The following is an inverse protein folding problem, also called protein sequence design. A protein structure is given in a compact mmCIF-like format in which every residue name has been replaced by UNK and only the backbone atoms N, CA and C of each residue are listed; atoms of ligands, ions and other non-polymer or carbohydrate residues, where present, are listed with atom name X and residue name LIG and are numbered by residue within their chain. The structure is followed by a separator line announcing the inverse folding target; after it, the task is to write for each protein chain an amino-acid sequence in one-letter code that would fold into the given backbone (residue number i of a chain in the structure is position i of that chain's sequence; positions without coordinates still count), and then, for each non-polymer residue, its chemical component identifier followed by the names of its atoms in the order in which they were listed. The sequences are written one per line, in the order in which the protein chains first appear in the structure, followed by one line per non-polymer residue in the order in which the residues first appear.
data_IF_100455368748
#
_entry.id   IF_100455368748
#
_cell.length_a   1.000
_cell.length_b   1.000
_cell.length_c   1.000
_cell.angle_alpha   90.00
_cell.angle_beta   90.00
_cell.angle_gamma   90.00
#
_symmetry.space_group_name_H-M   'P 1'
#
loop_
_entity.id
_entity.type
_entity.pdbx_description
1 polymer ?
#
# COMPACT_ATOMS: atom_id res chain seq x y z
N UNK A 1 18.94 -25.96 -49.54
CA UNK A 1 17.68 -25.57 -48.66
C UNK A 1 18.20 -25.74 -47.64
N UNK A 2 18.70 -24.74 -46.49
CA UNK A 2 19.32 -25.31 -45.08
C UNK A 2 18.48 -24.56 -44.32
N UNK A 3 18.01 -25.96 -44.04
CA UNK A 3 16.99 -25.11 -42.51
C UNK A 3 17.48 -24.87 -41.27
N UNK A 4 17.76 -23.28 -40.86
CA UNK A 4 17.76 -22.79 -39.48
C UNK A 4 17.00 -23.60 -38.51
N UNK A 5 17.78 -24.49 -38.05
CA UNK A 5 17.08 -24.89 -36.62
C UNK A 5 16.58 -23.66 -35.43
N UNK A 6 16.09 -22.73 -35.40
CA UNK A 6 16.24 -21.93 -34.41
C UNK A 6 15.48 -22.86 -33.31
N UNK A 7 16.67 -22.69 -32.39
CA UNK A 7 17.30 -23.43 -31.44
C UNK A 7 16.63 -22.27 -30.10
N UNK A 8 15.27 -23.22 -29.88
CA UNK A 8 14.29 -22.07 -28.32
C UNK A 8 15.24 -22.05 -27.09
N UNK A 9 16.23 -21.54 -27.07
CA UNK A 9 16.92 -21.27 -25.21
C UNK A 9 16.22 -21.35 -24.55
N UNK A 10 15.44 -22.44 -23.52
CA UNK A 10 14.60 -22.26 -22.49
C UNK A 10 15.16 -21.25 -21.83
N UNK A 11 14.70 -20.39 -21.43
CA UNK A 11 15.28 -19.16 -20.02
C UNK A 11 15.12 -19.76 -19.23
N UNK A 12 16.08 -20.01 -18.32
CA UNK A 12 16.56 -20.52 -17.10
C UNK A 12 15.85 -19.35 -16.22
N UNK A 13 15.42 -19.84 -15.34
CA UNK A 13 15.09 -18.69 -14.22
C UNK A 13 16.01 -18.58 -13.10
N UNK A 14 16.59 -17.55 -12.36
CA UNK A 14 17.49 -17.48 -11.14
C UNK A 14 16.63 -18.14 -10.27
N UNK A 15 17.17 -18.59 -9.20
CA UNK A 15 16.61 -19.05 -8.00
C UNK A 15 16.03 -17.67 -7.14
N UNK A 16 16.26 -16.87 -7.13
CA UNK A 16 15.70 -15.75 -6.64
C UNK A 16 13.85 -15.52 -7.04
N UNK A 17 14.21 -15.76 -8.70
CA UNK A 17 12.92 -15.91 -9.17
C UNK A 17 12.07 -16.63 -8.97
N UNK A 18 12.40 -17.65 -8.65
CA UNK A 18 12.23 -19.38 -8.19
C UNK A 18 11.56 -18.90 -6.68
N UNK A 19 12.58 -18.08 -6.16
CA UNK A 19 11.73 -18.17 -4.98
C UNK A 19 10.82 -17.28 -4.27
N UNK A 20 10.69 -15.86 -5.36
CA UNK A 20 9.65 -14.90 -5.23
C UNK A 20 8.35 -15.43 -5.99
N UNK A 21 8.09 -16.32 -6.98
CA UNK A 21 7.32 -17.46 -7.44
C UNK A 21 6.90 -18.49 -6.00
N UNK A 22 7.30 -18.90 -5.00
CA UNK A 22 7.34 -19.78 -4.07
C UNK A 22 6.34 -18.99 -3.28
N UNK A 23 7.10 -17.62 -2.98
CA UNK A 23 6.73 -17.03 -2.29
C UNK A 23 5.44 -16.69 -2.14
N UNK A 24 5.09 -16.03 -3.24
CA UNK A 24 4.15 -15.06 -3.90
C UNK A 24 2.85 -16.24 -3.99
N UNK A 25 3.10 -17.65 -4.37
CA UNK A 25 1.92 -18.68 -4.37
C UNK A 25 1.85 -19.23 -2.95
N UNK A 26 3.03 -18.96 -2.16
CA UNK A 26 2.72 -19.58 -0.27
C UNK A 26 1.56 -17.96 0.16
N UNK A 27 1.99 -16.95 -0.10
CA UNK A 27 1.04 -15.83 0.29
C UNK A 27 -0.43 -16.13 -0.06
N UNK A 28 -0.44 -16.56 -1.37
CA UNK A 28 -1.97 -16.61 -1.69
C UNK A 28 -2.64 -18.05 -1.22
N UNK A 29 -1.95 -18.78 -1.20
CA UNK A 29 -2.25 -19.60 -0.67
C UNK A 29 -2.67 -20.23 0.87
N UNK A 30 -1.54 -19.20 1.86
CA UNK A 30 -2.38 -19.11 2.91
C UNK A 30 -3.66 -18.08 3.29
N UNK A 31 -3.46 -17.24 2.24
CA UNK A 31 -4.80 -16.30 2.46
C UNK A 31 -6.28 -17.17 1.99
N UNK A 32 -5.82 -17.90 0.64
CA UNK A 32 -7.09 -18.57 0.44
C UNK A 32 -7.25 -19.60 1.97
N UNK A 33 -6.58 -20.45 2.50
CA UNK A 33 -6.99 -20.98 3.49
C UNK A 33 -7.50 -20.54 4.62
N UNK A 34 -6.89 -19.33 5.06
CA UNK A 34 -7.48 -18.15 6.36
C UNK A 34 -8.99 -17.61 6.28
N UNK A 35 -9.97 -17.70 4.05
CA UNK A 35 -10.48 -17.31 3.97
C UNK A 35 -11.56 -18.88 3.97
N UNK A 36 -11.04 -19.67 3.74
CA UNK A 36 -12.47 -21.14 3.58
C UNK A 36 -12.08 -21.90 5.25
N UNK A 37 -11.10 -21.42 6.29
CA UNK A 37 -11.34 -21.51 7.36
C UNK A 37 -11.37 -20.37 8.18
N UNK A 38 -12.50 -19.04 8.06
CA UNK A 38 -11.90 -18.46 8.67
C UNK A 38 -12.56 -18.28 10.02
N UNK A 39 -11.90 -17.51 11.26
CA UNK A 39 -12.40 -17.37 12.33
C UNK A 39 -13.85 -16.38 12.16
N UNK A 40 -14.74 -17.06 13.54
CA UNK A 40 -15.35 -16.31 13.90
C UNK A 40 -15.18 -14.28 13.87
N UNK A 41 -17.26 -13.97 13.74
CA UNK A 41 -16.86 -12.54 14.01
C UNK A 41 -16.61 -12.05 15.23
N UNK A 42 -15.17 -11.53 15.12
CA UNK A 42 -15.39 -10.57 16.46
C UNK A 42 -15.83 -9.61 16.99
N UNK A 43 -16.05 -8.69 18.05
CA UNK A 43 -16.73 -7.87 17.99
C UNK A 43 -17.01 -7.10 16.89
N UNK A 44 -15.68 -6.00 16.74
CA UNK A 44 -15.78 -4.92 15.66
C UNK A 44 -16.26 -5.33 14.80
N UNK A 45 -15.91 -6.43 13.93
CA UNK A 45 -16.89 -7.14 12.92
C UNK A 45 -18.32 -7.25 13.09
N UNK A 46 -18.50 -8.11 14.52
CA UNK A 46 -20.08 -7.80 14.62
C UNK A 46 -20.82 -7.23 14.54
N UNK A 47 -20.48 -5.83 14.98
CA UNK A 47 -21.12 -4.66 15.32
C UNK A 47 -21.23 -3.87 14.15
N UNK A 48 -19.73 -3.87 12.77
CA UNK A 48 -20.29 -3.51 11.62
C UNK A 48 -21.05 -4.67 10.30
N UNK A 49 -21.17 -5.60 10.82
CA UNK A 49 -21.65 -6.40 9.73
C UNK A 49 -23.72 -6.08 9.97
N UNK A 50 -23.80 -5.78 11.00
CA UNK A 50 -25.25 -4.93 11.26
C UNK A 50 -25.53 -4.22 10.43
N UNK A 51 -24.37 -3.23 9.70
CA UNK A 51 -24.84 -2.28 8.51
C UNK A 51 -25.43 -2.74 7.21
N UNK A 52 -24.61 -4.16 6.74
CA UNK A 52 -25.06 -4.89 5.64
C UNK A 52 -26.28 -5.49 5.59
N UNK A 53 -26.64 -6.17 6.82
CA UNK A 53 -28.30 -7.03 6.87
C UNK A 53 -29.60 -6.16 7.63
N UNK A 54 -28.81 -4.69 8.57
CA UNK A 54 -30.03 -4.29 9.16
C UNK A 54 -30.15 -3.03 8.53
N UNK A 55 -28.92 -2.38 7.76
CA UNK A 55 -29.48 -0.90 6.97
C UNK A 55 -29.83 -1.00 5.38
N UNK A 56 -30.60 -0.28 4.96
CA UNK A 56 -31.06 -0.12 3.46
C UNK A 56 -30.05 0.46 2.76
N UNK A 57 -29.56 0.19 1.19
CA UNK A 57 -28.59 0.82 0.62
C UNK A 57 -28.32 1.99 0.67
N UNK A 58 -29.48 2.84 0.92
CA UNK A 58 -29.73 4.93 0.61
C UNK A 58 -29.62 5.10 2.30
N UNK A 59 -29.66 4.47 3.21
CA UNK A 59 -29.32 4.70 4.18
C UNK A 59 -28.11 4.91 5.13
N UNK A 60 -27.09 4.16 4.30
CA UNK A 60 -25.63 3.89 4.82
C UNK A 60 -25.26 5.32 4.22
N UNK A 61 -25.70 5.80 3.04
CA UNK A 61 -25.12 7.26 2.99
C UNK A 61 -25.37 8.67 3.82
N UNK A 62 -26.94 8.23 4.20
CA UNK A 62 -27.59 9.48 4.51
C UNK A 62 -27.07 9.34 6.47
N UNK A 63 -26.62 8.50 6.96
CA UNK A 63 -26.92 8.31 8.45
C UNK A 63 -25.76 7.83 9.18
N UNK A 64 -25.06 8.55 10.22
CA UNK A 64 -24.05 7.79 10.78
C UNK A 64 -24.49 6.15 11.42
N UNK A 65 -23.09 5.20 10.42
CA UNK A 65 -22.93 4.02 11.43
C UNK A 65 -23.36 3.98 12.82
N UNK A 66 -24.39 3.21 12.87
CA UNK A 66 -24.49 2.17 14.26
C UNK A 66 -23.20 1.93 15.13
N UNK A 67 -23.56 1.15 16.08
CA UNK A 67 -22.16 0.74 16.92
C UNK A 67 -20.97 1.59 16.69
N UNK A 68 -20.88 3.07 17.10
CA UNK A 68 -19.65 3.67 16.59
C UNK A 68 -18.61 3.20 15.95
N UNK A 69 -19.30 2.81 14.58
CA UNK A 69 -18.37 2.61 13.47
C UNK A 69 -18.36 3.70 12.71
N UNK A 70 -17.01 3.33 12.03
CA UNK A 70 -16.63 3.97 10.77
C UNK A 70 -16.10 2.98 9.38
N UNK A 71 -16.33 3.48 8.47
CA UNK A 71 -15.94 2.99 7.09
C UNK A 71 -16.12 3.39 5.76
N UNK A 72 -15.20 3.31 4.90
CA UNK A 72 -15.18 4.03 3.44
C UNK A 72 -16.92 3.48 2.72
N UNK A 73 -17.47 4.63 2.04
CA UNK A 73 -18.64 3.92 1.87
C UNK A 73 -18.80 2.91 0.45
N UNK A 74 -17.52 2.88 -0.41
CA UNK A 74 -17.31 1.90 -1.49
C UNK A 74 -17.40 0.49 -0.70
N UNK A 75 -16.08 0.25 0.09
CA UNK A 75 -16.12 -1.33 0.87
C UNK A 75 -17.52 -1.39 1.85
N UNK A 76 -18.45 -0.34 2.22
CA UNK A 76 -19.82 -1.06 2.61
C UNK A 76 -20.84 -1.18 1.33
N UNK A 77 -20.78 -0.32 0.51
CA UNK A 77 -21.66 -0.86 -0.94
C UNK A 77 -21.42 -2.67 -1.58
N UNK A 78 -20.11 -2.49 -1.69
CA UNK A 78 -19.60 -3.57 -2.24
C UNK A 78 -19.59 -5.21 -1.51
N UNK A 79 -19.62 -4.78 -0.10
CA UNK A 79 -19.70 -6.12 0.28
C UNK A 79 -20.99 -6.10 0.92
N UNK A 80 -21.80 -4.94 1.26
CA UNK A 80 -23.15 -5.75 0.91
C UNK A 80 -23.68 -6.27 -0.12
N UNK A 81 -23.65 -5.87 -1.02
CA UNK A 81 -23.75 -5.96 -2.28
C UNK A 81 -23.02 -7.84 -2.63
N UNK A 82 -21.79 -8.33 -2.02
CA UNK A 82 -21.67 -9.69 -2.09
C UNK A 82 -22.88 -10.20 -1.06
N UNK A 83 -23.12 -9.77 0.13
CA UNK A 83 -24.11 -10.62 0.64
C UNK A 83 -25.24 -10.44 0.31
N UNK A 84 -25.89 -9.55 -0.66
CA UNK A 84 -26.87 -9.45 -1.40
C UNK A 84 -26.59 -10.91 -2.05
N UNK A 85 -25.51 -11.21 -2.97
CA UNK A 85 -25.65 -12.01 -4.04
C UNK A 85 -25.20 -13.53 -3.32
N UNK A 86 -24.16 -13.30 -2.50
CA UNK A 86 -23.85 -14.95 -2.32
C UNK A 86 -24.18 -15.59 -0.35
N UNK A 87 -25.32 -14.30 0.27
CA UNK A 87 -25.93 -15.09 1.10
C UNK A 87 -25.75 -13.85 2.48
N UNK A 88 -25.91 -13.68 3.33
CA UNK A 88 -25.62 -13.26 4.46
C UNK A 88 -24.94 -14.13 5.55
N UNK A 89 -23.83 -14.19 5.25
CA UNK A 89 -22.67 -14.93 5.83
C UNK A 89 -21.31 -14.69 5.84
N UNK A 90 -20.37 -15.24 6.61
CA UNK A 90 -18.80 -14.52 7.05
C UNK A 90 -18.14 -15.09 5.64
N UNK A 91 -18.14 -16.03 5.00
CA UNK A 91 -17.26 -16.17 3.42
C UNK A 91 -17.90 -14.67 2.53
N UNK A 92 -19.10 -14.52 2.67
CA UNK A 92 -19.36 -12.74 1.55
C UNK A 92 -18.54 -12.10 2.33
N UNK A 93 -18.73 -12.02 3.82
CA UNK A 93 -18.02 -10.98 4.85
C UNK A 93 -16.74 -10.68 4.08
N UNK A 94 -15.76 -11.85 4.19
CA UNK A 94 -14.25 -11.96 4.25
C UNK A 94 -14.08 -11.91 2.81
N UNK A 95 -14.88 -12.07 1.52
CA UNK A 95 -14.82 -12.08 0.32
C UNK A 95 -13.64 -10.79 -0.19
N UNK A 96 -14.68 -9.78 -0.08
CA UNK A 96 -13.91 -9.04 -0.58
C UNK A 96 -12.69 -8.63 0.40
N UNK A 97 -11.50 -8.62 1.63
CA UNK A 97 -10.73 -9.05 2.33
C UNK A 97 -9.63 -9.83 1.50
N UNK A 98 -10.19 -11.00 1.14
CA UNK A 98 -9.50 -12.16 0.69
C UNK A 98 -8.75 -11.54 -1.03
N UNK A 99 -10.29 -11.29 -1.44
CA UNK A 99 -9.40 -10.77 -2.81
C UNK A 99 -8.70 -9.43 -2.87
N UNK A 100 -8.74 -8.08 -2.45
CA UNK A 100 -7.78 -7.07 -1.72
C UNK A 100 -6.38 -7.48 -1.34
N UNK A 101 -6.54 -8.53 -0.31
CA UNK A 101 -5.17 -9.72 0.28
C UNK A 101 -4.28 -9.66 -1.20
N UNK A 102 -4.72 -10.53 -2.03
CA UNK A 102 -4.49 -11.59 -2.96
C UNK A 102 -3.87 -10.37 -3.93
N UNK A 103 -4.95 -9.70 -4.11
CA UNK A 103 -4.25 -8.43 -4.93
C UNK A 103 -3.27 -7.56 -4.94
N UNK A 104 -3.13 -7.14 -3.49
CA UNK A 104 -1.97 -6.70 -3.01
C UNK A 104 -0.52 -7.72 -3.18
N UNK A 105 -0.65 -8.85 -3.22
CA UNK A 105 0.59 -9.89 -3.26
C UNK A 105 0.59 -9.52 -5.03
N UNK A 106 -0.21 -9.94 -5.69
CA UNK A 106 -0.16 -9.25 -7.33
C UNK A 106 0.35 -8.10 -7.91
N UNK A 107 0.05 -7.54 -6.69
CA UNK A 107 0.85 -5.52 -7.29
C UNK A 107 1.67 -5.50 -6.72
N UNK A 108 2.28 -6.24 -5.15
CA UNK A 108 3.39 -5.89 -4.58
C UNK A 108 4.18 -6.95 -6.20
N UNK A 109 4.40 -8.12 -6.24
CA UNK A 109 5.14 -8.53 -7.44
C UNK A 109 5.54 -8.04 -8.41
N UNK A 110 4.36 -7.24 -8.91
CA UNK A 110 4.88 -6.45 -10.54
C UNK A 110 5.42 -5.57 -10.26
N UNK A 111 5.06 -4.73 -8.94
CA UNK A 111 5.60 -3.37 -8.75
C UNK A 111 7.20 -3.60 -8.37
N UNK A 112 7.53 -4.58 -7.67
CA UNK A 112 8.73 -5.04 -7.61
C UNK A 112 9.74 -5.37 -8.47
N UNK A 113 9.04 -6.01 -9.49
CA UNK A 113 9.53 -6.33 -11.06
C UNK A 113 10.19 -5.19 -11.54
N UNK A 114 9.42 -3.70 -11.24
CA UNK A 114 9.83 -2.70 -11.73
C UNK A 114 10.70 -2.23 -11.38
N UNK A 115 10.92 -2.14 -9.31
CA UNK A 115 12.15 -1.65 -9.11
C UNK A 115 12.89 -2.67 -8.60
N UNK A 116 13.27 -3.60 -8.62
CA UNK A 116 13.99 -4.63 -7.83
C UNK A 116 14.55 -5.50 -8.88
N UNK A 117 16.09 -5.47 -8.83
CA UNK A 117 16.37 -7.07 -9.15
C UNK A 117 15.50 -8.21 -8.81
N UNK A 118 16.05 -9.35 -9.52
CA UNK A 118 15.57 -10.54 -9.07
C UNK A 118 15.97 -11.02 -7.52
N UNK A 119 16.16 -11.01 -6.99
CA UNK A 119 17.45 -10.99 -5.28
C UNK A 119 16.37 -10.32 -4.57
N UNK A 120 16.24 -8.72 -5.24
CA UNK A 120 15.37 -7.54 -4.56
C UNK A 120 13.74 -8.14 -4.88
N UNK A 121 13.45 -8.42 -5.36
CA UNK A 121 11.97 -9.19 -5.59
C UNK A 121 11.93 -9.96 -5.07
N UNK A 122 12.97 -11.00 -4.69
CA UNK A 122 12.36 -12.15 -3.73
C UNK A 122 12.56 -11.60 -2.05
N UNK A 123 13.58 -10.49 -1.43
CA UNK A 123 13.46 -9.92 -0.41
C UNK A 123 12.00 -8.94 -0.36
N UNK A 124 11.52 -8.32 -1.35
CA UNK A 124 10.39 -7.78 -1.22
C UNK A 124 9.27 -8.32 -1.19
N UNK A 125 9.07 -9.21 -1.44
CA UNK A 125 7.83 -10.28 -1.90
C UNK A 125 8.15 -10.95 -0.20
N UNK A 126 9.04 -11.48 0.27
CA UNK A 126 9.54 -11.90 1.52
C UNK A 126 8.84 -11.06 2.63
N UNK A 127 8.96 -9.35 2.63
CA UNK A 127 8.23 -8.85 3.52
C UNK A 127 6.89 -8.85 3.27
N UNK A 128 6.58 -8.52 2.26
CA UNK A 128 5.06 -8.41 1.96
C UNK A 128 4.36 -9.54 2.50
N UNK A 129 4.90 -10.52 1.69
CA UNK A 129 4.29 -12.33 2.14
C UNK A 129 4.17 -12.47 3.79
N UNK A 130 5.21 -12.10 4.03
CA UNK A 130 5.33 -12.51 5.94
C UNK A 130 4.58 -11.24 6.45
N UNK A 131 4.43 -10.18 6.36
CA UNK A 131 3.26 -9.45 7.09
C UNK A 131 2.33 -10.21 7.67
N UNK A 132 2.24 -9.98 9.00
CA UNK A 132 0.89 -10.69 9.73
C UNK A 132 -0.37 -9.53 9.71
N UNK A 133 -0.07 -8.56 9.74
CA UNK A 133 -0.78 -7.40 9.38
C UNK A 133 -1.71 -7.86 7.88
N UNK A 134 -1.08 -7.64 7.37
CA UNK A 134 -1.42 -7.45 5.80
C UNK A 134 -1.53 -8.98 5.20
N UNK A 135 -1.52 -10.30 6.62
CA UNK A 135 -2.49 -11.57 6.37
C UNK A 135 -3.39 -11.17 6.74
N UNK A 136 -3.73 -11.21 8.35
CA UNK A 136 -5.03 -10.86 9.04
C UNK A 136 -5.74 -10.14 8.37
N UNK A 137 -5.73 -8.98 8.00
CA UNK A 137 -6.45 -7.96 7.40
C UNK A 137 -6.96 -8.56 6.05
N UNK A 138 -6.38 -9.80 5.34
CA UNK A 138 -7.14 -10.43 4.00
C UNK A 138 -8.24 -11.49 4.64
N UNK A 139 -8.56 -11.60 5.68
CA UNK A 139 -9.60 -12.16 6.55
C UNK A 139 -10.15 -11.35 7.72
N UNK A 140 -10.22 -10.49 7.54
CA UNK A 140 -10.91 -9.72 8.45
C UNK A 140 -12.15 -8.68 7.67
N UNK A 141 -13.34 -8.48 8.35
CA UNK A 141 -14.30 -7.50 7.97
C UNK A 141 -13.94 -6.10 7.98
N UNK A 142 -12.99 -5.86 7.73
CA UNK A 142 -12.52 -4.28 7.83
C UNK A 142 -11.82 -3.69 6.74
N UNK A 143 -11.81 -2.39 6.65
CA UNK A 143 -11.62 -1.52 5.67
C UNK A 143 -10.10 -1.53 4.84
N UNK A 144 -9.36 -1.97 6.63
CA UNK A 144 -7.82 -1.60 6.77
C UNK A 144 -7.06 -2.56 5.20
N UNK A 145 -7.13 -3.47 5.45
CA UNK A 145 -6.77 -4.53 3.97
C UNK A 145 -6.70 -3.84 2.82
N UNK A 146 -8.14 -3.41 2.54
CA UNK A 146 -8.17 -3.15 1.38
C UNK A 146 -7.78 -1.60 1.18
N UNK A 147 -7.38 -0.57 2.22
CA UNK A 147 -7.30 0.63 2.36
C UNK A 147 -5.57 0.39 1.58
N UNK A 148 -4.52 -1.03 2.29
CA UNK A 148 -3.25 -1.18 1.63
C UNK A 148 -3.62 -1.99 0.34
N UNK A 149 -4.67 -2.28 0.30
CA UNK A 149 -4.58 -2.67 -1.40
C UNK A 149 -4.38 -1.32 -2.28
N UNK A 150 -5.67 -0.50 -2.27
CA UNK A 150 -5.40 0.85 -2.66
C UNK A 150 -4.27 1.37 -2.66
N UNK A 151 -3.07 1.59 -1.69
CA UNK A 151 -2.08 1.92 -1.94
C UNK A 151 -1.12 0.93 -2.54
N UNK A 152 -0.81 -0.19 -2.57
CA UNK A 152 -0.77 -1.16 -3.59
C UNK A 152 -1.16 -0.94 -5.03
N UNK A 153 -1.96 -0.28 -4.86
CA UNK A 153 -3.11 -0.13 -6.49
C UNK A 153 -2.14 1.24 -7.37
N UNK A 154 -2.02 2.16 -6.51
CA UNK A 154 -1.55 4.20 -6.42
C UNK A 154 -0.52 3.84 -6.91
N UNK A 155 0.39 2.75 -6.15
CA UNK A 155 2.06 3.19 -6.39
C UNK A 155 2.26 2.11 -7.56
N UNK A 156 2.11 1.10 -7.79
CA UNK A 156 2.19 0.30 -8.65
C UNK A 156 2.17 0.76 -10.47
N UNK A 157 0.79 1.43 -10.36
CA UNK A 157 0.99 2.38 -11.49
C UNK A 157 1.18 3.58 -11.65
N UNK A 158 1.87 4.03 -10.72
CA UNK A 158 2.90 5.42 -10.53
C UNK A 158 4.06 4.97 -11.41
N UNK A 159 4.57 3.66 -10.54
CA UNK A 159 5.74 3.09 -10.63
C UNK A 159 5.78 2.56 -11.98
N UNK A 160 4.86 1.82 -12.67
CA UNK A 160 4.52 1.49 -14.23
C UNK A 160 4.53 2.88 -14.90
N UNK A 161 4.46 3.63 -14.74
CA UNK A 161 4.51 5.16 -15.65
C UNK A 161 3.16 5.27 -16.52
N UNK A 162 2.11 5.07 -15.95
CA UNK A 162 0.62 5.41 -16.07
C UNK A 162 0.66 7.23 -15.90
N UNK A 163 0.16 7.57 -16.94
CA UNK A 163 0.41 9.27 -17.12
C UNK A 163 -0.74 9.28 -15.89
N UNK A 164 -0.46 10.85 -15.42
CA UNK A 164 -1.55 11.21 -14.38
C UNK A 164 -2.68 11.31 -14.31
N UNK A 165 -2.89 12.04 -15.52
CA UNK A 165 -5.04 11.46 -16.06
C UNK A 165 -4.99 10.54 -15.46
N UNK A 166 -4.68 9.40 -16.17
CA UNK A 166 -5.42 8.01 -15.66
C UNK A 166 -5.21 7.45 -14.13
N UNK A 167 -4.13 8.35 -13.70
CA UNK A 167 -3.75 8.04 -12.42
C UNK A 167 -4.76 8.58 -11.59
N UNK A 168 -5.04 9.78 -11.90
CA UNK A 168 -5.98 10.61 -11.30
C UNK A 168 -7.25 10.41 -11.03
N UNK A 169 -7.54 9.73 -12.56
CA UNK A 169 -9.12 8.92 -12.22
C UNK A 169 -9.59 7.54 -11.82
N UNK A 170 -8.32 6.53 -11.64
CA UNK A 170 -8.09 5.46 -10.59
C UNK A 170 -8.19 6.10 -9.21
N UNK A 171 -7.67 7.29 -8.92
CA UNK A 171 -8.05 7.81 -7.48
C UNK A 171 -8.77 7.98 -6.64
N UNK A 172 -9.91 8.61 -7.72
CA UNK A 172 -10.98 9.11 -6.79
C UNK A 172 -11.91 8.06 -6.73
N UNK A 173 -11.72 6.75 -7.95
CA UNK A 173 -12.51 5.43 -7.12
C UNK A 173 -11.15 5.02 -5.74
N UNK A 174 -10.42 5.18 -5.75
CA UNK A 174 -10.15 4.59 -4.48
C UNK A 174 -10.29 5.53 -3.23
N UNK A 175 -10.79 7.05 -3.69
CA UNK A 175 -11.78 7.47 -1.89
C UNK A 175 -12.42 6.85 -1.63
N UNK A 176 -13.18 6.31 -2.60
CA UNK A 176 -14.47 5.22 -1.86
C UNK A 176 -14.19 3.86 -0.78
N UNK A 177 -12.95 3.75 -1.34
CA UNK A 177 -12.38 2.52 -0.57
C UNK A 177 -11.37 2.77 0.73
N UNK A 178 -11.17 3.92 0.67
CA UNK A 178 -9.93 4.13 1.97
C UNK A 178 -9.98 5.77 2.49
N UNK A 179 -10.39 5.64 3.98
CA UNK A 179 -10.42 7.20 4.30
C UNK A 179 -8.63 7.29 4.18
N UNK A 180 -8.06 7.01 4.43
CA UNK A 180 -6.58 7.05 4.44
C UNK A 180 -5.83 7.85 2.90
N UNK A 181 -6.07 6.76 1.99
CA UNK A 181 -5.94 7.52 1.08
C UNK A 181 -5.43 8.76 -0.03
N UNK A 182 -6.03 9.34 0.72
CA UNK A 182 -5.68 10.99 0.43
C UNK A 182 -4.59 11.30 0.35
N UNK A 183 -3.98 10.70 1.66
CA UNK A 183 -2.26 10.87 2.46
C UNK A 183 -1.22 10.73 0.95
N UNK A 184 -1.98 9.45 0.53
CA UNK A 184 -0.93 8.72 -0.07
C UNK A 184 -1.15 9.26 -1.68
N UNK A 185 -1.93 9.96 -1.89
CA UNK A 185 -2.57 10.98 -3.64
C UNK A 185 -1.74 12.51 -3.07
N UNK A 186 -1.83 12.89 -2.06
CA UNK A 186 -1.45 14.26 -2.06
C UNK A 186 0.25 13.80 -2.53
N UNK A 187 0.72 13.03 -1.72
CA UNK A 187 2.72 12.24 -1.54
C UNK A 187 2.83 12.00 -3.13
N UNK A 188 1.88 11.31 -4.09
CA UNK A 188 2.17 11.07 -5.01
C UNK A 188 2.56 12.08 -6.06
N UNK A 189 1.07 12.97 -5.69
CA UNK A 189 1.26 14.46 -6.53
C UNK A 189 2.71 14.89 -6.48
N UNK A 190 3.16 15.42 -4.96
CA UNK A 190 4.21 15.21 -5.34
C UNK A 190 5.40 14.63 -5.84
N UNK A 191 5.61 13.30 -5.57
CA UNK A 191 6.02 12.46 -7.24
C UNK A 191 6.01 13.19 -8.32
N UNK A 192 4.99 13.10 -8.17
CA UNK A 192 4.74 13.47 -9.89
C UNK A 192 5.09 14.77 -10.45
N UNK A 193 4.63 16.15 -9.41
CA UNK A 193 5.71 17.24 -9.55
C UNK A 193 6.80 17.39 -9.89
N UNK A 194 7.73 16.11 -9.00
CA UNK A 194 9.13 16.13 -8.57
C UNK A 194 9.62 15.62 -10.15
N UNK A 195 8.83 14.45 -10.35
CA UNK A 195 9.14 13.92 -11.31
C UNK A 195 9.25 14.69 -13.08
N UNK A 196 8.62 15.79 -12.90
CA UNK A 196 8.50 16.54 -14.00
C UNK A 196 8.43 18.16 -13.79
N UNK A 197 9.89 18.34 -12.52
CA UNK A 197 10.41 19.37 -12.14
C UNK A 197 10.93 20.54 -13.30
N UNK A 198 11.27 20.33 -14.18
CA UNK A 198 11.79 20.58 -15.44
C UNK A 198 10.74 21.05 -16.71
N UNK A 199 9.82 20.81 -16.58
CA UNK A 199 8.68 21.29 -17.39
C UNK A 199 7.06 21.38 -16.70
N UNK A 200 7.62 22.05 -14.99
CA UNK A 200 6.08 21.61 -14.19
C UNK A 200 5.38 22.60 -14.86
N UNK A 201 5.23 23.94 -14.69
CA UNK A 201 4.32 24.42 -15.60
C UNK A 201 3.13 24.30 -16.81
N UNK A 202 4.05 23.18 -17.27
CA UNK A 202 3.29 22.38 -18.63
C UNK A 202 2.62 21.38 -18.33
N UNK A 203 3.43 20.58 -16.97
CA UNK A 203 3.04 19.55 -16.49
C UNK A 203 1.20 19.74 -15.46
N UNK A 204 1.74 20.71 -14.67
CA UNK A 204 0.36 21.42 -14.25
C UNK A 204 -0.64 21.54 -15.06
N UNK A 205 -0.76 22.22 -16.06
CA UNK A 205 -1.93 23.23 -16.97
C UNK A 205 -2.22 21.54 -17.90
N UNK A 206 -1.77 20.93 -17.94
CA UNK A 206 -2.20 19.83 -18.57
C UNK A 206 -2.77 19.24 -17.85
N UNK A 207 -2.91 18.81 -16.30
CA UNK A 207 -3.23 18.28 -15.42
C UNK A 207 -4.14 18.61 -14.48
N UNK A 208 -4.37 19.99 -14.58
CA UNK A 208 -5.29 20.80 -13.57
C UNK A 208 -6.40 20.13 -13.57
N UNK A 209 -7.28 20.08 -14.56
CA UNK A 209 -8.78 19.81 -14.34
C UNK A 209 -8.75 18.32 -13.45
N UNK A 210 -7.81 16.99 -13.94
CA UNK A 210 -7.76 15.92 -12.93
C UNK A 210 -7.24 16.31 -11.66
N UNK A 211 -5.91 17.11 -11.16
CA UNK A 211 -5.58 17.57 -10.28
C UNK A 211 -7.22 18.08 -9.35
N UNK A 212 -7.63 18.91 -9.58
CA UNK A 212 -8.37 19.27 -8.80
C UNK A 212 -10.05 18.57 -9.02
N UNK A 213 -10.12 17.91 -9.98
CA UNK A 213 -11.21 16.54 -9.94
C UNK A 213 -11.41 15.68 -8.60
N UNK A 214 -9.94 15.22 -8.41
CA UNK A 214 -9.37 14.53 -7.34
C UNK A 214 -9.85 15.09 -6.21
N UNK A 215 -9.18 16.58 -5.84
CA UNK A 215 -9.68 17.33 -4.93
C UNK A 215 -10.99 17.74 -4.05
N UNK A 216 -11.95 17.88 -5.86
CA UNK A 216 -13.25 18.30 -5.23
C UNK A 216 -13.88 16.71 -4.96
N UNK A 217 -13.52 15.55 -5.86
CA UNK A 217 -13.97 14.66 -5.10
C UNK A 217 -13.65 14.04 -3.88
N UNK A 218 -12.51 14.48 -3.18
CA UNK A 218 -12.66 13.99 -1.91
C UNK A 218 -13.30 15.43 -1.32
N UNK A 219 -13.18 16.30 -1.43
CA UNK A 219 -14.14 17.10 -0.62
C UNK A 219 -15.59 17.10 -0.35
N UNK A 220 -15.92 16.97 -1.68
CA UNK A 220 -17.48 16.54 -1.99
C UNK A 220 -17.68 15.06 -0.69
N UNK A 221 -17.31 14.08 -1.11
CA UNK A 221 -17.06 12.99 -0.41
C UNK A 221 -16.76 13.07 1.29
N UNK A 222 -15.99 13.92 1.84
CA UNK A 222 -15.66 14.36 3.24
C UNK A 222 -17.06 15.07 3.55
N UNK A 223 -17.38 16.24 2.64
CA UNK A 223 -19.16 17.14 3.58
C UNK A 223 -19.74 16.11 3.31
N UNK A 224 -19.88 14.89 1.85
CA UNK A 224 -21.39 14.50 2.18
C UNK A 224 -21.06 13.06 2.96
N UNK A 225 -20.13 12.56 3.46
CA UNK A 225 -20.27 11.11 3.84
C UNK A 225 -19.39 11.22 5.22
N UNK A 226 -17.91 11.36 4.53
CA UNK A 226 -16.93 11.12 5.98
C UNK A 226 -17.33 11.55 7.17
N UNK A 227 -17.23 12.98 7.18
CA UNK A 227 -17.60 13.97 8.76
C UNK A 227 -18.76 13.48 9.36
N UNK A 228 -19.32 12.89 9.50
CA UNK A 228 -20.73 11.82 9.65
C UNK A 228 -20.30 10.75 10.14
N UNK A 229 -19.22 10.00 9.71
CA UNK A 229 -18.58 9.12 10.32
C UNK A 229 -17.97 9.21 11.52
N UNK A 230 -17.69 10.48 12.11
CA UNK A 230 -17.10 10.70 13.34
C UNK A 230 -17.73 10.03 14.31
N UNK A 231 -16.58 9.28 15.23
CA UNK A 231 -17.16 8.10 15.80
C UNK A 231 -16.76 8.55 17.39
N UNK A 232 -17.63 8.26 18.36
CA UNK A 232 -17.78 8.97 19.97
C UNK A 232 -16.37 8.33 20.18
N UNK A 233 -15.83 8.89 21.48
CA UNK A 233 -14.51 8.18 22.18
C UNK A 233 -13.36 8.18 21.00
N UNK A 234 -13.68 8.47 20.07
CA UNK A 234 -12.26 7.99 18.91
C UNK A 234 -10.89 8.83 19.63
N UNK A 235 -11.02 10.18 20.11
CA UNK A 235 -9.89 10.52 20.71
C UNK A 235 -9.41 10.48 21.93
N UNK A 236 -10.06 10.19 22.85
CA UNK A 236 -10.05 9.02 24.19
C UNK A 236 -9.62 7.96 23.97
N UNK A 237 -9.46 7.09 23.46
CA UNK A 237 -8.92 5.45 22.95
C UNK A 237 -7.91 5.64 22.29
N UNK A 238 -7.70 7.03 21.00
CA UNK A 238 -6.47 6.95 20.90
C UNK A 238 -5.40 7.48 21.09
N UNK A 239 -5.76 8.30 22.60
CA UNK A 239 -4.87 9.35 22.96
C UNK A 239 -3.05 9.14 23.09
N UNK A 240 -2.99 8.04 23.48
CA UNK A 240 -1.48 7.74 23.74
C UNK A 240 -0.90 7.58 22.27
N UNK A 241 -1.26 7.35 21.19
CA UNK A 241 -1.12 6.91 19.91
C UNK A 241 -0.72 8.03 19.13
N UNK A 242 -1.09 9.29 19.49
CA UNK A 242 -0.77 10.04 18.98
C UNK A 242 0.42 10.69 19.11
N UNK A 243 1.05 11.80 18.21
CA UNK A 243 2.41 12.27 18.75
C UNK A 243 2.77 12.91 19.45
N UNK A 244 3.69 12.90 20.87
CA UNK A 244 3.61 13.62 21.92
C UNK A 244 3.54 15.05 21.47
N UNK A 245 3.34 16.12 22.22
CA UNK A 245 3.48 17.42 22.05
C UNK A 245 4.89 18.16 23.37
N UNK A 246 5.15 16.94 24.09
CA UNK A 246 6.17 17.26 25.36
C UNK A 246 7.42 16.45 24.94
N UNK A 247 9.24 17.06 24.72
CA UNK A 247 9.93 16.74 24.35
C UNK A 247 10.60 15.49 25.12
N UNK A 248 9.57 15.40 26.48
CA UNK A 248 10.36 14.34 27.42
C UNK A 248 9.24 13.06 27.29
N UNK A 249 8.19 13.00 26.54
CA UNK A 249 7.41 12.06 26.51
C UNK A 249 7.79 11.33 25.17
N UNK A 250 8.73 11.77 23.98
CA UNK A 250 9.08 11.11 23.32
C UNK A 250 9.93 9.80 23.55
N UNK A 251 10.89 9.81 24.74
CA UNK A 251 11.09 8.97 25.76
C UNK A 251 10.41 7.25 25.43
N UNK A 252 8.99 7.72 25.64
CA UNK A 252 8.44 6.42 26.20
C UNK A 252 7.21 5.92 24.68
N UNK A 253 7.12 7.27 23.95
CA UNK A 253 6.48 6.95 22.75
C UNK A 253 7.34 6.35 21.51
N UNK A 254 8.48 6.30 21.77
CA UNK A 254 9.27 5.16 20.90
C UNK A 254 9.37 4.03 20.63
N UNK A 255 8.53 3.55 22.41
CA UNK A 255 8.35 2.02 22.31
C UNK A 255 6.66 2.30 21.79
N UNK A 256 5.79 2.88 21.78
CA UNK A 256 4.63 3.02 21.44
C UNK A 256 4.88 2.86 19.75
N UNK A 257 6.07 2.74 19.41
CA UNK A 257 5.88 3.43 17.93
C UNK A 257 6.35 2.35 17.39
N UNK A 258 7.33 1.32 18.25
CA UNK A 258 7.75 0.11 17.62
C UNK A 258 6.13 -1.23 17.91
N UNK A 259 5.81 -0.90 18.99
CA UNK A 259 4.75 -1.65 19.09
C UNK A 259 3.80 -2.06 18.11
N UNK A 260 2.94 -0.51 17.45
CA UNK A 260 2.75 -0.44 15.98
C UNK A 260 2.87 -1.23 14.80
N UNK A 261 4.28 -1.57 14.27
CA UNK A 261 5.00 -2.12 13.23
C UNK A 261 5.15 -3.50 14.29
N UNK A 262 4.58 -3.98 14.94
CA UNK A 262 4.39 -5.12 15.47
C UNK A 262 3.87 -6.47 14.49
N UNK A 263 2.96 -5.84 13.33
CA UNK A 263 1.75 -6.43 13.01
C UNK A 263 2.78 -6.34 11.59
N UNK A 264 3.87 -5.20 11.08
CA UNK A 264 4.82 -5.26 9.64
C UNK A 264 5.78 -6.20 10.01
N UNK A 265 5.99 -7.44 10.79
CA UNK A 265 7.17 -8.13 10.79
C UNK A 265 6.28 -9.49 10.87
N UNK A 266 7.25 -10.56 9.65
CA UNK A 266 6.89 -11.74 10.43
C UNK A 266 6.83 -12.40 11.29
N UNK A 267 6.32 -13.15 11.75
CA UNK A 267 5.66 -13.67 13.21
C UNK A 267 5.56 -12.77 14.08
N UNK A 268 5.07 -11.80 13.67
CA UNK A 268 4.87 -10.62 15.26
C UNK A 268 6.09 -10.76 16.00
N UNK A 269 7.33 -10.45 15.56
CA UNK A 269 8.40 -10.58 16.14
C UNK A 269 9.14 -9.04 17.12
N UNK A 270 8.02 -8.45 17.66
CA UNK A 270 8.37 -6.77 17.86
C UNK A 270 10.54 -6.76 17.93
N UNK A 271 11.29 -7.48 18.40
CA UNK A 271 12.55 -7.63 18.70
C UNK A 271 13.26 -6.72 17.35
N UNK A 272 12.30 -7.90 16.16
CA UNK A 272 13.01 -7.49 14.56
C UNK A 272 12.86 -6.18 14.29
N UNK A 273 11.94 -4.79 14.65
CA UNK A 273 11.58 -4.00 14.33
C UNK A 273 12.48 -2.88 14.41
N UNK A 274 13.70 -2.56 15.28
CA UNK A 274 14.75 -1.40 14.97
C UNK A 274 15.92 -2.35 13.84
N UNK A 275 15.97 -3.76 13.19
CA UNK A 275 16.32 -3.97 12.07
C UNK A 275 15.82 -3.34 11.09
N UNK A 276 14.55 -3.20 10.75
CA UNK A 276 13.83 -2.77 9.50
C UNK A 276 13.96 -1.39 9.90
N UNK A 277 13.56 -0.94 10.69
CA UNK A 277 13.74 0.57 10.91
C UNK A 277 14.95 1.10 10.37
N UNK A 278 16.01 0.84 11.02
CA UNK A 278 17.30 1.02 10.65
C UNK A 278 17.37 0.72 9.28
N UNK A 279 17.36 -0.56 8.47
CA UNK A 279 16.98 -0.54 7.26
C UNK A 279 16.31 0.35 6.33
N UNK A 280 15.51 0.43 6.57
CA UNK A 280 14.04 1.76 5.90
C UNK A 280 14.92 3.53 5.70
N UNK A 281 15.63 3.59 6.48
CA UNK A 281 16.37 4.49 6.99
C UNK A 281 17.72 4.36 5.96
N UNK A 282 18.08 3.74 5.81
CA UNK A 282 18.97 3.80 4.83
C UNK A 282 18.84 3.34 3.20
N UNK A 283 17.10 2.37 3.36
CA UNK A 283 16.11 2.50 2.19
C UNK A 283 15.84 3.90 1.73
N UNK A 284 15.67 5.31 2.95
CA UNK A 284 15.34 6.80 2.39
C UNK A 284 16.69 7.01 1.82
N UNK A 285 18.03 6.93 2.15
CA UNK A 285 19.15 7.34 1.89
C UNK A 285 19.21 7.11 -0.01
N UNK A 286 19.49 5.14 0.12
CA UNK A 286 19.32 4.53 -1.20
C UNK A 286 18.51 5.61 -2.42
N UNK A 287 16.95 5.63 -1.75
CA UNK A 287 16.31 6.13 -2.86
C UNK A 287 16.32 7.56 -2.93
N UNK A 288 17.04 8.24 -2.46
CA UNK A 288 17.32 9.86 -2.59
C UNK A 288 18.44 9.86 -3.94
N UNK A 289 19.53 8.58 -3.98
CA UNK A 289 20.63 8.65 -4.81
C UNK A 289 19.89 7.65 -5.85
N UNK A 290 18.86 6.41 -5.93
CA UNK A 290 18.43 6.13 -7.18
C UNK A 290 17.31 6.09 -7.88
N UNK A 291 16.28 6.83 -7.06
CA UNK A 291 14.59 6.64 -7.71
C UNK A 291 14.42 7.90 -6.51
N UNK A 292 14.72 9.32 -7.14
CA UNK A 292 14.14 10.50 -6.56
C UNK A 292 12.86 11.00 -6.15
N UNK A 293 12.29 10.32 -7.43
CA UNK A 293 10.83 10.94 -7.71
C UNK A 293 9.99 10.24 -6.07
N UNK A 294 10.76 8.63 -6.06
CA UNK A 294 9.87 7.55 -5.13
C UNK A 294 10.58 8.09 -3.82
N UNK A 295 12.04 8.86 -3.21
CA UNK A 295 12.06 9.81 -2.10
C UNK A 295 10.96 10.21 -1.97
N UNK A 296 10.70 11.87 -2.63
CA UNK A 296 9.64 12.42 -2.58
C UNK A 296 7.96 11.87 -2.22
N UNK A 297 7.78 11.17 -3.11
CA UNK A 297 6.55 10.23 -2.22
C UNK A 297 6.96 9.69 -0.91
N UNK A 298 7.36 8.92 -0.88
CA UNK A 298 7.68 8.19 0.78
C UNK A 298 8.17 9.49 1.86
N UNK A 299 8.92 10.32 1.58
CA UNK A 299 9.29 11.52 2.23
C UNK A 299 7.83 12.17 2.57
N UNK A 300 7.15 12.38 1.59
CA UNK A 300 5.68 13.41 2.23
C UNK A 300 4.80 12.75 2.20
N UNK A 301 4.46 11.50 2.40
CA UNK A 301 3.52 10.37 3.06
C UNK A 301 4.16 10.62 4.55
N UNK A 302 5.44 10.60 4.68
CA UNK A 302 5.88 10.32 6.23
C UNK A 302 5.99 11.99 6.92
N UNK A 303 5.65 12.85 6.19
CA UNK A 303 5.49 13.96 6.78
C UNK A 303 4.43 14.65 6.53
N UNK A 304 3.12 14.31 6.16
CA UNK A 304 1.92 14.20 5.86
C UNK A 304 1.58 13.13 7.46
N UNK A 305 2.08 11.82 7.84
CA UNK A 305 1.31 11.19 8.47
C UNK A 305 2.00 11.92 10.00
N UNK A 306 2.82 12.22 10.04
CA UNK A 306 3.28 12.93 11.20
C UNK A 306 2.55 14.25 11.38
N UNK A 307 2.81 15.10 10.80
CA UNK A 307 1.73 15.93 10.74
C UNK A 307 0.46 15.81 11.30
N UNK A 308 -0.39 15.12 10.87
CA UNK A 308 -1.23 14.51 11.15
C UNK A 308 -1.83 13.97 12.33
N UNK A 309 -0.64 13.31 13.18
CA UNK A 309 -0.71 12.65 14.31
C UNK A 309 -0.42 14.10 15.25
N UNK A 310 0.10 14.48 15.06
CA UNK A 310 0.66 16.09 15.58
C UNK A 310 -0.46 17.15 15.78
N UNK A 311 -1.03 16.90 15.20
CA UNK A 311 -2.53 17.99 14.72
C UNK A 311 -3.77 16.93 15.63
N UNK A 312 -3.65 15.97 15.80
CA UNK A 312 -4.56 14.70 16.58
C UNK A 312 -5.26 14.98 15.96
N UNK A 313 -5.68 14.85 14.35
CA UNK A 313 -6.18 14.35 13.03
C UNK A 313 -6.34 12.92 12.67
N UNK A 314 -5.15 12.24 13.31
CA UNK A 314 -5.04 10.68 12.60
C UNK A 314 -3.64 10.16 13.55
N UNK A 315 -4.43 9.33 14.19
CA UNK A 315 -3.65 8.50 15.17
C UNK A 315 -2.60 7.30 14.41
N UNK A 316 -0.95 6.60 15.27
CA UNK A 316 -0.31 5.93 14.35
C UNK A 316 -1.21 4.63 14.69
N UNK A 317 -2.48 4.32 15.73
CA UNK A 317 -2.87 3.12 15.68
C UNK A 317 -2.02 2.49 16.86
N UNK A 318 -2.01 1.24 17.66
CA UNK A 318 -1.68 0.83 18.89
C UNK A 318 -0.86 -0.45 18.43
N UNK A 319 -0.27 -1.28 19.55
CA UNK A 319 0.47 -2.35 19.64
C UNK A 319 -0.33 -3.70 19.04
N UNK A 320 0.87 -4.59 18.10
CA UNK A 320 0.13 -5.95 18.34
C UNK A 320 -0.42 -6.00 16.92
N UNK A 321 -0.64 -7.00 16.15
CA UNK A 321 -0.80 -7.31 14.84
C UNK A 321 -2.50 -6.87 14.65
N UNK A 322 -3.26 -6.83 15.35
CA UNK A 322 -4.74 -6.06 15.58
C UNK A 322 -4.77 -4.39 15.92
N UNK A 323 -3.45 -3.81 16.38
CA UNK A 323 -3.42 -2.18 16.66
C UNK A 323 -2.84 -1.42 15.82
N UNK A 324 -1.84 -1.97 15.10
CA UNK A 324 -1.35 -1.32 14.00
C UNK A 324 -2.42 -1.04 12.54
N UNK A 325 -3.86 -1.31 12.71
CA UNK A 325 -4.92 -1.24 11.82
C UNK A 325 -4.45 0.20 11.38
N UNK A 326 -4.54 1.16 11.98
CA UNK A 326 -4.72 2.37 11.48
C UNK A 326 -3.54 3.34 10.85
N UNK A 327 -2.39 2.40 10.64
CA UNK A 327 -0.92 2.66 9.73
C UNK A 327 -0.79 1.83 9.01
N UNK A 328 -1.72 0.89 8.57
CA UNK A 328 -1.52 -1.00 7.90
C UNK A 328 -1.81 0.27 6.00
N UNK A 329 -1.87 1.11 5.55
CA UNK A 329 -2.08 1.82 4.83
C UNK A 329 -0.54 1.78 4.31
N UNK A 330 0.38 2.60 5.21
CA UNK A 330 2.16 2.22 5.21
C UNK A 330 2.79 1.50 4.87
N UNK A 331 1.99 0.21 4.90
CA UNK A 331 2.69 -1.20 4.26
C UNK A 331 3.42 -0.95 2.92
N UNK A 332 2.92 -0.36 2.38
CA UNK A 332 4.03 -0.74 0.76
C UNK A 332 5.54 0.48 1.15
N UNK A 333 4.93 1.50 1.53
CA UNK A 333 5.79 1.99 1.78
C UNK A 333 7.22 1.65 2.41
N UNK A 334 6.68 1.49 3.68
CA UNK A 334 7.67 0.51 5.00
C UNK A 334 8.38 -0.81 3.89
N UNK A 335 7.54 -1.61 3.33
CA UNK A 335 8.39 -2.88 2.46
C UNK A 335 9.43 -2.43 1.62
N UNK A 336 9.10 -1.35 0.83
CA UNK A 336 10.04 -0.56 -0.05
C UNK A 336 10.89 -0.02 0.43
N UNK A 337 10.94 0.66 1.69
CA UNK A 337 11.74 1.68 2.20
C UNK A 337 12.97 0.22 3.06
N UNK A 338 12.38 -0.65 3.62
CA UNK A 338 13.16 -1.83 3.98
C UNK A 338 13.54 -2.66 2.84
N UNK A 339 13.44 -3.15 1.86
CA UNK A 339 13.48 -3.31 0.90
C UNK A 339 14.91 -3.04 0.10
N UNK A 340 14.80 -1.51 -0.11
CA UNK A 340 16.02 -0.92 -0.69
C UNK A 340 17.38 -0.44 0.26
N UNK A 341 16.91 -0.54 1.51
CA UNK A 341 18.04 -0.84 2.70
C UNK A 341 18.54 -2.02 2.34
N UNK A 342 17.79 -2.67 2.54
CA UNK A 342 18.64 -4.63 2.67
C UNK A 342 19.34 -4.58 1.42
N UNK A 343 18.89 -4.26 0.36
CA UNK A 343 19.58 -4.19 -0.76
C UNK A 343 20.63 -3.37 -1.03
N UNK A 344 20.80 -2.02 -0.22
CA UNK A 344 21.89 -1.22 -0.55
C UNK A 344 22.96 -1.68 0.73
N UNK A 345 22.43 -2.09 1.46
CA UNK A 345 23.26 -2.83 2.82
C UNK A 345 24.35 -4.27 2.25
N UNK A 346 23.81 -4.75 0.94
CA UNK A 346 24.54 -6.17 0.38
C UNK A 346 25.92 -5.51 -0.47
N UNK A 347 26.83 -6.09 -0.49
CA UNK A 347 27.89 -5.62 -1.56
C UNK A 347 27.23 -6.01 -3.12
N UNK A 348 27.69 -5.42 -3.87
CA UNK A 348 27.15 -5.29 -5.47
C UNK A 348 27.51 -6.86 -5.98
N UNK A 349 26.66 -7.40 -6.40
CA UNK A 349 27.17 -8.92 -7.47
C UNK A 349 28.26 -8.40 -8.18
N UNK A 350 29.13 -9.32 -8.76
CA UNK A 350 30.74 -8.81 -9.25
C UNK A 350 30.18 -8.56 -10.38
N UNK A 351 29.40 -9.11 -11.32
CA UNK A 351 28.89 -8.72 -12.77
C UNK A 351 28.02 -7.72 -12.87
N UNK A 352 27.84 -6.59 -11.89
CA UNK A 352 26.76 -5.27 -12.27
C UNK A 352 27.53 -4.06 -12.04
N UNK A 353 28.37 -3.79 -12.92
CA UNK A 353 28.76 -2.05 -12.95
C UNK A 353 27.28 -1.73 -14.26
N UNK A 354 26.86 -2.55 -15.67
CA UNK A 354 26.03 -2.27 -16.46
C UNK A 354 25.13 -2.06 -16.15
N UNK A 355 24.32 -2.66 -15.38
CA UNK A 355 22.69 -2.78 -15.42
C UNK A 355 22.57 -1.62 -14.29
N UNK A 356 22.98 -1.03 -13.63
CA UNK A 356 22.45 -0.32 -12.22
C UNK A 356 22.21 1.07 -13.31
N UNK A 357 23.39 1.17 -14.23
CA UNK A 357 23.04 2.76 -14.82
C UNK A 357 21.45 2.45 -15.91
N UNK A 358 21.06 1.50 -16.21
CA UNK A 358 19.75 1.39 -17.03
C UNK A 358 18.58 1.43 -16.72
N UNK A 359 18.65 1.13 -15.52
CA UNK A 359 17.33 0.89 -14.40
C UNK A 359 16.90 2.57 -14.12
N UNK A 360 18.24 3.25 -13.83
CA UNK A 360 18.07 4.60 -13.37
C UNK A 360 17.14 5.71 -14.41
N UNK A 361 16.64 5.29 -15.18
CA UNK A 361 15.63 6.14 -16.10
C UNK A 361 14.44 5.98 -15.49
N UNK A 362 13.90 7.35 -15.09
CA UNK A 362 12.67 7.41 -14.93
C UNK A 362 11.46 7.33 -16.30
N UNK A 363 10.18 5.92 -16.21
CA UNK A 363 9.77 6.24 -17.41
C UNK A 363 8.90 7.11 -17.65
N UNK A 364 8.42 7.90 -16.84
CA UNK A 364 7.62 9.61 -16.90
C UNK A 364 8.40 10.43 -17.70
N UNK A 365 9.59 10.32 -17.76
CA UNK A 365 10.46 11.20 -18.35
C UNK A 365 10.96 11.10 -19.85
N UNK A 366 10.07 9.37 -20.31
CA UNK A 366 10.87 9.42 -21.57
C UNK A 366 9.62 9.25 -22.78
N UNK A 367 9.78 10.50 -23.48
CA UNK A 367 8.22 10.15 -24.42
C UNK A 367 9.10 10.17 -25.69
N UNK A 368 10.14 9.19 -26.11
CA UNK A 368 10.80 9.35 -27.09
C UNK A 368 11.48 7.86 -27.12
N UNK A 369 11.81 6.97 -26.91
CA UNK A 369 12.88 5.97 -27.11
C UNK A 369 12.02 4.59 -26.68
N UNK A 370 10.84 4.10 -27.42
CA UNK A 370 10.46 2.87 -27.37
C UNK A 370 11.30 1.91 -28.03
N UNK A 371 12.41 2.18 -28.82
CA UNK A 371 13.40 0.73 -29.73
C UNK A 371 14.36 0.78 -29.05
N UNK A 372 14.82 1.21 -27.28
CA UNK A 372 15.71 0.56 -26.62
C UNK A 372 15.44 -0.85 -26.03
N UNK A 373 14.43 -1.19 -26.14
CA UNK A 373 14.40 -2.54 -25.15
C UNK A 373 14.62 -3.28 -25.86
N UNK A 374 14.82 -3.69 -27.31
CA UNK A 374 15.00 -5.02 -27.57
C UNK A 374 16.93 -4.81 -28.30
N UNK A 375 17.44 -4.18 -27.95
CA UNK A 375 19.15 -4.41 -28.31
C UNK A 375 19.65 -5.28 -26.93
N UNK A 376 19.24 -5.16 -26.14
CA UNK A 376 19.59 -5.86 -24.80
C UNK A 376 19.58 -7.66 -24.01
N UNK A 377 18.66 -8.22 -25.42
CA UNK A 377 18.96 -9.63 -25.30
C UNK A 377 19.38 -10.29 -26.29
N UNK A 378 20.13 -9.33 -27.08
CA UNK A 378 22.00 -10.52 -27.95
C UNK A 378 23.28 -10.14 -27.78
N UNK A 379 23.28 -10.49 -26.99
CA UNK A 379 24.54 -10.63 -26.65
C UNK A 379 25.39 -11.21 -25.58
#
# INVERSE_FOLDING_TARGET
MDHQKVRYQKRKYSVWEILSFALLALGISIRIYQYVFHKDLWLDEAMLSFVLYGIDFKDIFFQPLPYTQAAPLGFLLVSKLMCVVFGYGEWSLYFLPLLCGIGSLLLAYKMARLLFSDFGVAVFMLLVVGSLGLLYYSAEFKQYGIESFCVFLLLYLYVKGVSCKIWSVVSIITLLFSNTIIFIIIACYAGFAYAHKQALGAFIRQNTLYIIAVFTAFALYYVLYIRFQAVQNFYEYWEKYFLPHTLGAYKDFIWTLFGIYEGFTPFARGKVIPFYMFAGLIGFVALYKTRRDMFVIIASACVFYVLLSFLRIYPFGHEGVIGGRLSLFMAPLFYMLASYGIIYLLPPPPERYYRFCAFMQNPLTNTKNHTLFEYCYNR
#
